data_IF_159728005338
#
_entry.id   IF_159728005338
#
_cell.length_a   1.000
_cell.length_b   1.000
_cell.length_c   1.000
_cell.angle_alpha   90.00
_cell.angle_beta   90.00
_cell.angle_gamma   90.00
#
_symmetry.space_group_name_H-M   'P 1'
#
loop_
_entity.id
_entity.type
_entity.pdbx_description
1 polymer ?
#
# COMPACT_ATOMS: atom_id res chain seq x y z
N UNK A 1 13.09 -31.24 -29.32
CA UNK A 1 11.93 -30.45 -29.23
C UNK A 1 11.26 -30.42 -28.48
N UNK A 2 11.81 -29.63 -26.99
CA UNK A 2 10.84 -29.77 -25.54
C UNK A 2 9.75 -29.00 -25.51
N UNK A 3 8.52 -29.32 -25.13
CA UNK A 3 7.29 -28.08 -25.22
C UNK A 3 7.68 -27.55 -23.51
N UNK A 4 7.33 -26.03 -23.70
CA UNK A 4 7.84 -25.40 -22.52
C UNK A 4 6.27 -25.04 -22.54
N UNK A 5 5.27 -25.80 -21.38
CA UNK A 5 4.39 -25.91 -21.15
C UNK A 5 4.39 -24.51 -20.02
N UNK A 6 4.22 -23.65 -20.08
CA UNK A 6 4.09 -22.58 -18.83
C UNK A 6 2.83 -22.89 -17.68
N UNK A 7 3.39 -23.18 -16.75
CA UNK A 7 2.17 -23.58 -15.99
C UNK A 7 2.26 -22.56 -15.28
N UNK A 8 0.94 -21.85 -15.75
CA UNK A 8 0.25 -20.09 -14.81
C UNK A 8 -0.22 -21.21 -13.30
N UNK A 9 0.45 -21.06 -12.62
CA UNK A 9 -0.29 -21.28 -10.83
C UNK A 9 -1.48 -20.39 -10.23
N UNK A 10 -2.41 -20.62 -10.46
CA UNK A 10 -3.84 -20.33 -10.43
C UNK A 10 -4.15 -19.71 -8.89
N UNK A 11 -3.03 -20.04 -7.26
CA UNK A 11 -3.24 -19.79 -6.55
C UNK A 11 -3.02 -18.75 -5.73
N UNK A 12 -2.49 -17.63 -6.57
CA UNK A 12 -1.91 -16.30 -5.89
C UNK A 12 -3.07 -15.65 -4.93
N UNK A 13 -3.43 -16.39 -3.75
CA UNK A 13 -4.45 -15.40 -3.14
C UNK A 13 -4.40 -14.05 -2.85
N UNK A 14 -3.18 -13.90 -3.00
CA UNK A 14 -3.18 -12.25 -2.22
C UNK A 14 -3.16 -11.32 -3.58
N UNK A 15 -3.23 -11.74 -5.13
CA UNK A 15 -3.60 -10.97 -6.36
C UNK A 15 -4.52 -10.60 -6.73
N UNK A 16 -5.77 -11.70 -5.85
CA UNK A 16 -7.13 -11.59 -5.92
C UNK A 16 -7.99 -11.07 -5.19
N UNK A 17 -7.31 -10.86 -4.28
CA UNK A 17 -7.72 -9.66 -3.28
C UNK A 17 -7.13 -8.17 -3.25
N UNK A 18 -5.86 -8.23 -3.88
CA UNK A 18 -5.87 -6.99 -4.14
C UNK A 18 -6.03 -6.06 -5.09
N UNK A 19 -6.81 -7.04 -6.85
CA UNK A 19 -7.65 -6.67 -7.79
C UNK A 19 -8.66 -6.29 -7.30
N UNK A 20 -9.39 -7.26 -6.09
CA UNK A 20 -10.76 -6.14 -6.17
C UNK A 20 -10.87 -5.03 -4.76
N UNK A 21 -9.58 -5.08 -3.89
CA UNK A 21 -8.90 -4.01 -3.45
C UNK A 21 -9.02 -2.18 -4.74
N UNK A 22 -7.81 -3.15 -5.79
CA UNK A 22 -7.93 -2.05 -6.42
C UNK A 22 -9.30 -1.69 -7.06
N UNK A 23 -10.08 -2.60 -7.49
CA UNK A 23 -11.58 -1.39 -8.28
C UNK A 23 -12.38 -1.09 -7.62
N UNK A 24 -12.37 -1.48 -5.68
CA UNK A 24 -13.01 -0.97 -5.17
C UNK A 24 -12.56 0.72 -4.58
N UNK A 25 -11.08 0.95 -4.50
CA UNK A 25 -10.65 2.11 -4.34
C UNK A 25 -10.26 2.54 -5.53
N UNK A 26 -10.28 2.72 -6.92
CA UNK A 26 -10.40 3.47 -7.98
C UNK A 26 -12.08 3.68 -8.21
N UNK A 27 -12.99 2.79 -8.00
CA UNK A 27 -14.48 3.46 -7.90
C UNK A 27 -14.90 4.56 -6.48
N UNK A 28 -14.30 4.35 -5.36
CA UNK A 28 -14.46 5.14 -4.26
C UNK A 28 -13.88 6.67 -4.60
N UNK A 29 -12.87 6.91 -5.41
CA UNK A 29 -11.76 8.02 -5.95
C UNK A 29 -12.10 8.41 -7.38
N UNK A 30 -13.19 7.90 -8.24
CA UNK A 30 -13.60 8.20 -9.31
C UNK A 30 -14.68 9.90 -9.15
N UNK A 31 -15.14 9.71 -7.62
CA UNK A 31 -15.78 11.30 -7.78
C UNK A 31 -15.68 12.02 -7.02
N UNK A 32 -14.26 12.36 -6.88
CA UNK A 32 -13.71 13.21 -6.24
C UNK A 32 -13.06 14.35 -7.47
N UNK A 33 -13.80 15.41 -7.52
CA UNK A 33 -12.89 16.76 -8.03
C UNK A 33 -11.91 16.86 -7.92
N UNK A 34 -10.81 16.48 -8.98
CA UNK A 34 -9.31 16.76 -9.52
C UNK A 34 -8.68 15.42 -9.05
N UNK A 35 -9.22 14.50 -8.39
CA UNK A 35 -8.27 13.53 -7.88
C UNK A 35 -8.62 12.29 -9.19
N UNK A 36 -9.97 12.10 -10.13
CA UNK A 36 -9.62 11.31 -11.67
C UNK A 36 -8.69 12.06 -12.53
N UNK A 37 -7.59 12.85 -12.41
CA UNK A 37 -6.64 13.03 -12.82
C UNK A 37 -5.12 13.30 -12.57
N UNK A 38 -5.63 12.52 -11.17
CA UNK A 38 -4.15 12.30 -10.00
C UNK A 38 -3.55 10.72 -10.98
N UNK A 39 -3.05 10.73 -11.97
CA UNK A 39 -2.51 9.45 -12.41
C UNK A 39 -1.59 9.05 -11.54
N UNK A 40 -2.32 7.75 -11.09
CA UNK A 40 -1.92 6.50 -10.42
C UNK A 40 -0.39 5.89 -11.01
N UNK A 41 0.54 6.81 -12.01
CA UNK A 41 1.39 5.96 -12.13
C UNK A 41 2.41 5.98 -11.43
N UNK A 42 2.33 6.40 -9.93
CA UNK A 42 3.51 5.74 -8.79
C UNK A 42 3.18 4.49 -8.22
N UNK A 43 1.84 4.19 -8.58
CA UNK A 43 1.33 2.72 -7.65
C UNK A 43 2.22 1.91 -9.08
N UNK A 44 1.72 2.24 -10.21
CA UNK A 44 2.22 1.37 -12.05
C UNK A 44 3.67 1.35 -11.62
N UNK A 45 4.14 2.35 -11.08
CA UNK A 45 5.75 2.15 -10.84
C UNK A 45 6.36 1.40 -9.68
N UNK A 46 5.68 1.21 -8.70
CA UNK A 46 5.63 -0.14 -7.64
C UNK A 46 5.61 -1.19 -8.16
N UNK A 47 4.66 -1.79 -8.94
CA UNK A 47 4.48 -2.60 -9.76
C UNK A 47 5.62 -3.16 -10.84
N UNK A 48 5.87 -2.11 -11.49
CA UNK A 48 7.21 -2.06 -12.83
C UNK A 48 8.49 -2.70 -11.55
N UNK A 49 9.22 -1.99 -10.81
CA UNK A 49 9.88 -1.87 -9.90
C UNK A 49 10.21 -3.37 -8.91
N UNK A 50 8.88 -3.91 -9.00
CA UNK A 50 8.92 -5.36 -8.15
C UNK A 50 9.04 -6.86 -9.42
N UNK A 51 8.56 -5.73 -10.77
CA UNK A 51 8.61 -7.17 -11.66
C UNK A 51 10.13 -7.09 -11.85
N UNK A 52 10.98 -5.53 -12.23
CA UNK A 52 12.45 -5.68 -12.60
C UNK A 52 13.12 -6.25 -11.54
N UNK A 53 13.17 -6.45 -10.37
CA UNK A 53 13.85 -6.52 -8.89
C UNK A 53 13.21 -8.30 -9.07
N UNK A 54 12.17 -8.71 -9.50
CA UNK A 54 11.85 -10.06 -9.79
C UNK A 54 12.89 -10.61 -10.45
N UNK A 55 13.19 -10.04 -11.73
CA UNK A 55 13.97 -10.49 -12.62
C UNK A 55 15.98 -10.58 -12.41
N UNK A 56 15.83 -10.53 -11.40
CA UNK A 56 17.51 -10.79 -11.09
C UNK A 56 18.40 -9.53 -10.39
N UNK A 57 17.65 -8.35 -10.78
CA UNK A 57 18.25 -7.13 -10.34
C UNK A 57 18.45 -7.18 -8.75
N UNK A 58 17.15 -7.32 -8.17
CA UNK A 58 17.70 -7.56 -6.71
C UNK A 58 18.70 -8.35 -6.30
N UNK A 59 19.20 -9.69 -6.86
CA UNK A 59 20.25 -10.17 -6.33
C UNK A 59 21.64 -9.51 -6.70
N UNK A 60 21.93 -8.20 -7.74
CA UNK A 60 23.03 -7.58 -8.02
C UNK A 60 22.66 -6.38 -6.86
N UNK A 61 21.43 -5.41 -6.64
CA UNK A 61 21.41 -4.96 -5.68
C UNK A 61 21.87 -5.51 -4.38
N UNK A 62 21.35 -6.66 -3.90
CA UNK A 62 21.77 -6.95 -2.38
C UNK A 62 23.04 -7.15 -2.54
N UNK A 63 23.48 -7.69 -3.56
CA UNK A 63 25.37 -8.29 -3.55
C UNK A 63 25.66 -6.56 -3.17
N UNK A 64 25.65 -5.54 -3.73
CA UNK A 64 26.39 -4.33 -3.96
C UNK A 64 26.02 -3.67 -2.44
N UNK A 65 24.68 -4.10 -1.80
CA UNK A 65 24.36 -3.41 -1.09
C UNK A 65 25.23 -4.30 1.02
N UNK A 66 25.60 -5.46 0.70
CA UNK A 66 26.31 -6.03 1.54
C UNK A 66 27.95 -6.07 0.97
N UNK A 67 28.42 -5.77 -0.26
CA UNK A 67 29.69 -5.30 0.15
C UNK A 67 30.17 -3.74 0.26
N UNK A 68 29.42 -2.99 0.63
CA UNK A 68 29.45 -2.30 1.54
C UNK A 68 29.43 -2.25 3.26
N UNK A 69 29.07 -3.01 3.50
CA UNK A 69 29.16 -3.40 4.80
C UNK A 69 28.32 -4.73 4.98
N UNK A 70 28.95 -5.84 5.83
CA UNK A 70 27.55 -6.73 6.18
C UNK A 70 26.69 -6.35 6.58
N UNK A 71 25.97 -7.21 6.40
CA UNK A 71 24.04 -6.99 6.48
C UNK A 71 23.23 -8.44 6.77
N UNK A 72 22.48 -8.32 7.65
CA UNK A 72 21.54 -9.06 7.88
C UNK A 72 19.88 -9.21 6.96
N UNK A 73 19.35 -9.89 6.42
CA UNK A 73 18.29 -10.00 5.17
C UNK A 73 17.65 -9.32 5.70
N UNK A 74 17.03 -8.62 6.84
CA UNK A 74 16.16 -7.44 7.37
C UNK A 74 16.36 -6.04 7.12
N UNK A 75 18.13 -6.13 7.24
CA UNK A 75 18.72 -4.94 7.17
C UNK A 75 18.78 -4.76 5.54
N UNK A 76 18.72 -5.29 4.75
CA UNK A 76 18.81 -5.16 3.13
C UNK A 76 17.71 -4.84 2.85
N UNK A 77 16.44 -5.31 2.85
CA UNK A 77 14.92 -5.08 2.91
C UNK A 77 14.88 -3.51 3.25
N UNK A 78 14.99 -3.04 4.66
CA UNK A 78 15.40 -1.91 5.28
C UNK A 78 16.50 -0.81 4.43
N UNK A 79 17.54 -1.41 3.52
CA UNK A 79 18.27 -0.45 2.98
C UNK A 79 17.40 -0.18 1.45
N UNK A 80 17.12 -1.06 0.85
CA UNK A 80 16.20 -0.99 -0.21
C UNK A 80 14.94 0.36 -0.37
N UNK A 81 14.17 -0.03 0.84
CA UNK A 81 13.38 0.63 1.52
C UNK A 81 13.53 2.11 1.69
N UNK A 82 14.71 2.29 2.29
CA UNK A 82 14.91 3.93 2.65
C UNK A 82 15.81 4.40 1.06
N UNK A 83 16.58 3.67 0.41
CA UNK A 83 17.00 3.42 -1.28
C UNK A 83 15.97 4.62 -1.61
N UNK A 84 14.69 3.85 -1.97
CA UNK A 84 13.42 4.09 -2.57
C UNK A 84 12.55 5.11 -1.43
N UNK A 85 13.25 5.63 -0.91
CA UNK A 85 12.38 6.82 0.21
C UNK A 85 11.06 6.54 0.28
N UNK A 86 11.08 4.88 0.78
CA UNK A 86 9.68 4.14 1.75
C UNK A 86 8.48 3.56 0.53
N UNK A 87 9.16 4.07 -0.81
CA UNK A 87 8.41 3.57 -1.57
C UNK A 87 8.28 2.26 -2.19
N UNK A 88 9.13 1.39 -2.11
CA UNK A 88 9.45 -0.10 -2.70
C UNK A 88 9.87 -1.10 -1.59
N UNK A 89 9.67 -1.72 -0.81
CA UNK A 89 10.38 -2.68 0.17
C UNK A 89 9.66 -3.84 -0.51
N UNK A 90 11.44 -4.79 -0.69
CA UNK A 90 10.89 -6.10 -0.92
C UNK A 90 10.28 -7.20 0.35
N UNK A 91 9.70 -8.03 -0.13
CA UNK A 91 9.22 -9.02 0.43
C UNK A 91 10.23 -9.95 0.94
N UNK A 92 9.96 -10.74 2.28
CA UNK A 92 10.97 -11.53 2.48
C UNK A 92 11.03 -12.50 1.91
N UNK A 93 10.00 -13.02 1.59
CA UNK A 93 9.88 -14.11 0.01
C UNK A 93 10.23 -13.86 -0.91
N UNK A 94 10.91 -12.63 -1.49
CA UNK A 94 11.29 -12.33 -2.62
C UNK A 94 13.20 -12.28 -2.57
N UNK A 95 13.74 -11.16 -0.50
CA UNK A 95 15.10 -11.76 -0.27
C UNK A 95 15.80 -12.61 -0.43
N UNK A 96 14.98 -13.11 0.72
CA UNK A 96 15.63 -14.71 1.20
C UNK A 96 16.11 -15.43 0.21
N UNK A 97 15.03 -15.66 -0.77
CA UNK A 97 15.69 -16.55 -2.52
C UNK A 97 16.80 -16.07 -2.93
N UNK A 98 16.20 -14.69 -2.78
CA UNK A 98 17.78 -13.89 -3.44
C UNK A 98 18.97 -14.10 -2.40
N UNK A 99 19.59 -13.96 -1.44
CA UNK A 99 19.84 -14.49 -0.48
C UNK A 99 21.07 -15.97 -0.84
N UNK A 100 19.87 -16.87 -0.83
CA UNK A 100 20.20 -18.30 -0.96
C UNK A 100 21.02 -18.57 -2.14
N UNK A 101 20.57 -17.74 -3.37
CA UNK A 101 21.46 -18.08 -4.34
C UNK A 101 22.46 -17.37 -4.38
N UNK A 102 22.76 -16.13 -4.24
CA UNK A 102 24.41 -15.30 -3.41
C UNK A 102 25.35 -16.29 -2.95
N UNK A 103 24.48 -17.20 -1.88
CA UNK A 103 25.26 -18.06 -1.04
C UNK A 103 25.59 -19.67 -1.92
N UNK A 104 24.62 -19.58 -2.68
CA UNK A 104 24.99 -20.97 -3.42
C UNK A 104 25.62 -20.80 -4.66
N UNK A 105 25.80 -19.78 -5.08
CA UNK A 105 27.04 -19.02 -6.24
C UNK A 105 28.15 -18.68 -5.85
N UNK A 106 28.61 -18.83 -4.14
CA UNK A 106 29.52 -18.41 -3.78
C UNK A 106 29.78 -17.08 -3.78
N UNK A 107 28.93 -16.28 -3.67
CA UNK A 107 29.02 -14.74 -4.08
C UNK A 107 29.50 -14.01 -2.49
N UNK A 108 28.30 -14.58 -1.87
CA UNK A 108 28.31 -14.33 -0.35
C UNK A 108 28.46 -15.71 0.65
N UNK A 109 29.28 -15.47 1.78
CA UNK A 109 29.17 -16.35 3.22
C UNK A 109 28.38 -15.85 4.05
N UNK A 110 27.64 -16.82 4.58
CA UNK A 110 26.50 -16.32 5.46
C UNK A 110 27.20 -17.23 7.29
N UNK A 111 27.50 -16.29 7.88
CA UNK A 111 28.00 -16.38 9.61
C UNK A 111 26.23 -16.72 10.33
N UNK A 112 26.31 -17.41 11.51
CA UNK A 112 25.54 -17.17 12.24
C UNK A 112 26.09 -16.27 13.55
N UNK A 113 24.82 -15.20 13.69
CA UNK A 113 25.18 -13.87 14.57
C UNK A 113 23.91 -13.59 15.80
N UNK A 114 23.33 -14.05 16.36
CA UNK A 114 22.58 -13.79 17.36
C UNK A 114 21.21 -14.56 16.85
N UNK A 115 21.45 -15.91 16.51
CA UNK A 115 19.96 -16.27 15.97
C UNK A 115 19.82 -15.45 14.55
N UNK A 116 20.79 -14.99 13.75
CA UNK A 116 20.01 -14.30 12.55
C UNK A 116 21.35 -14.58 11.40
N UNK A 117 21.61 -14.59 10.52
CA UNK A 117 22.38 -14.89 9.26
C UNK A 117 23.10 -13.47 8.94
N UNK A 118 24.35 -13.21 9.32
CA UNK A 118 25.33 -12.32 8.94
C UNK A 118 25.51 -12.00 7.31
N UNK A 119 25.26 -11.71 6.11
CA UNK A 119 25.38 -12.01 5.00
C UNK A 119 26.85 -10.97 4.62
N UNK A 120 28.45 -12.05 4.11
CA UNK A 120 29.32 -10.73 3.67
C UNK A 120 30.04 -11.22 2.69
N UNK A 121 30.15 -10.39 1.54
CA UNK A 121 30.69 -10.65 0.30
C UNK A 121 31.70 -11.54 0.38
N UNK A 122 31.90 -12.46 -0.48
CA UNK A 122 33.46 -12.58 -1.20
C UNK A 122 34.25 -12.43 -2.38
N UNK A 123 35.07 -12.57 -2.42
CA UNK A 123 36.08 -12.41 -3.73
C UNK A 123 35.58 -12.65 -4.74
N UNK A 124 35.02 -13.79 -5.10
CA UNK A 124 34.17 -13.80 -6.28
C UNK A 124 33.00 -13.44 -6.34
N UNK A 125 31.99 -13.04 -5.11
CA UNK A 125 31.05 -11.87 -5.21
C UNK A 125 31.84 -10.15 -5.58
N UNK A 126 32.83 -10.24 -5.10
CA UNK A 126 33.37 -8.43 -5.41
C UNK A 126 33.52 -8.46 -6.89
N UNK A 127 34.08 -9.84 -7.59
CA UNK A 127 34.34 -9.58 -8.84
C UNK A 127 32.97 -9.84 -9.90
N UNK A 128 32.46 -10.88 -9.66
CA UNK A 128 30.71 -10.62 -10.45
C UNK A 128 30.70 -9.42 -10.26
N UNK A 129 30.35 -8.78 -8.60
CA UNK A 129 29.92 -7.34 -8.79
C UNK A 129 30.33 -6.01 -9.43
N UNK A 130 32.01 -6.20 -10.01
CA UNK A 130 32.91 -5.72 -10.65
C UNK A 130 32.24 -5.40 -11.84
N UNK A 131 32.10 -6.81 -12.79
CA UNK A 131 31.61 -7.40 -14.11
C UNK A 131 30.34 -6.28 -14.15
N UNK A 132 29.12 -6.42 -12.55
CA UNK A 132 27.88 -5.99 -13.48
C UNK A 132 28.06 -4.14 -12.69
N UNK A 133 29.29 -3.71 -12.49
CA UNK A 133 29.16 -2.42 -11.70
C UNK A 133 28.17 -1.61 -12.53
N UNK A 134 27.97 -0.93 -13.58
CA UNK A 134 27.16 -0.71 -14.49
C UNK A 134 25.63 -0.93 -14.19
N UNK A 135 25.35 -2.39 -14.19
CA UNK A 135 24.01 -2.33 -14.36
C UNK A 135 23.38 -2.17 -12.47
N UNK A 136 23.76 -2.60 -11.99
CA UNK A 136 23.79 -2.11 -10.40
C UNK A 136 23.85 -0.68 -10.00
N UNK A 137 24.27 0.17 -11.00
CA UNK A 137 24.11 1.58 -10.46
C UNK A 137 23.31 2.17 -11.39
N UNK A 138 22.81 1.62 -13.00
CA UNK A 138 21.63 2.29 -13.30
C UNK A 138 20.40 2.10 -12.54
N UNK A 139 20.46 0.41 -11.94
CA UNK A 139 19.18 0.32 -10.91
C UNK A 139 19.12 0.85 -10.11
N UNK A 140 20.03 1.10 -9.09
CA UNK A 140 20.00 2.56 -8.07
C UNK A 140 19.76 3.69 -8.07
N UNK A 141 19.84 4.03 -9.45
CA UNK A 141 19.63 5.47 -9.79
C UNK A 141 18.12 5.25 -10.10
N UNK A 142 18.00 4.30 -11.02
CA UNK A 142 16.35 4.56 -11.55
C UNK A 142 15.56 4.02 -10.25
N UNK A 143 15.49 3.80 -9.20
CA UNK A 143 15.20 3.17 -8.12
C UNK A 143 15.32 4.39 -6.64
N UNK A 144 16.28 5.30 -7.45
CA UNK A 144 16.59 6.94 -6.85
C UNK A 144 15.35 7.26 -7.19
N UNK A 145 15.74 7.95 -8.48
CA UNK A 145 14.35 8.71 -9.22
C UNK A 145 13.00 8.50 -9.05
N UNK A 146 13.01 6.94 -8.82
CA UNK A 146 11.52 6.96 -8.76
C UNK A 146 11.11 7.59 -6.88
N UNK A 147 11.88 6.93 -6.54
CA UNK A 147 11.94 7.51 -4.88
C UNK A 147 11.64 8.53 -4.57
N UNK A 148 12.68 9.65 -5.14
CA UNK A 148 11.81 11.17 -5.42
C UNK A 148 10.79 11.58 -5.96
N UNK A 149 10.44 10.99 -7.31
CA UNK A 149 9.13 11.20 -7.56
C UNK A 149 8.08 11.40 -6.57
N UNK A 150 7.89 10.16 -6.24
CA UNK A 150 7.17 9.56 -5.44
C UNK A 150 7.17 10.00 -4.08
N UNK A 151 8.48 10.02 -3.32
CA UNK A 151 8.04 11.60 -1.99
C UNK A 151 7.54 12.80 -2.54
N UNK A 152 7.81 13.46 -3.40
CA UNK A 152 6.98 14.55 -3.92
C UNK A 152 5.66 14.76 -3.77
N UNK A 153 5.39 13.57 -4.70
CA UNK A 153 3.92 13.00 -4.70
C UNK A 153 2.88 12.76 -3.78
N UNK A 154 3.86 12.20 -2.67
CA UNK A 154 3.28 11.61 -1.44
C UNK A 154 2.90 13.13 -0.35
N UNK A 155 4.55 14.00 -0.72
CA UNK A 155 3.54 15.23 0.01
C UNK A 155 2.87 15.71 -0.63
N UNK A 156 2.82 15.95 -1.67
CA UNK A 156 1.38 16.86 -2.21
C UNK A 156 0.16 16.20 -1.85
N UNK A 157 0.19 15.04 -1.91
CA UNK A 157 -1.24 13.86 -1.62
C UNK A 157 -1.29 14.75 -0.04
N UNK A 158 -0.43 14.39 1.44
CA UNK A 158 -0.51 14.95 2.47
C UNK A 158 -0.70 16.05 2.73
N UNK A 159 -0.70 17.56 2.06
CA UNK A 159 -0.78 18.79 1.82
C UNK A 159 -2.34 18.82 1.22
N UNK A 160 -2.79 18.10 0.35
CA UNK A 160 -4.14 17.71 0.11
C UNK A 160 -5.03 17.19 0.45
N UNK A 161 -4.76 15.64 1.66
CA UNK A 161 -5.42 15.27 2.97
C UNK A 161 -5.59 16.09 3.72
N UNK A 162 -4.75 16.61 4.12
CA UNK A 162 -3.91 17.85 5.77
C UNK A 162 -5.56 18.97 4.88
N UNK A 163 -5.93 19.54 3.57
CA UNK A 163 -6.61 20.39 2.89
C UNK A 163 -8.38 20.17 3.22
N UNK A 164 -8.36 18.26 2.60
CA UNK A 164 -9.61 18.01 2.92
C UNK A 164 -10.04 17.62 4.18
N UNK A 165 -9.39 17.41 5.51
CA UNK A 165 -9.25 17.33 6.35
C UNK A 165 -9.82 18.31 7.44
N UNK A 166 -9.26 19.27 6.92
CA UNK A 166 -9.43 20.52 7.69
C UNK A 166 -10.61 21.41 6.85
N UNK A 167 -11.30 21.08 5.16
CA UNK A 167 -12.35 21.15 4.86
C UNK A 167 -13.24 20.86 5.59
N UNK A 168 -14.81 21.37 5.71
CA UNK A 168 -15.89 20.91 6.73
C UNK A 168 -16.24 20.07 5.90
N UNK A 169 -16.47 18.83 5.94
CA UNK A 169 -16.84 17.40 5.63
C UNK A 169 -17.43 17.71 3.99
N UNK A 170 -16.84 17.89 2.49
CA UNK A 170 -17.45 17.61 1.72
C UNK A 170 -18.19 17.31 1.13
N UNK A 171 -19.00 17.40 0.34
CA UNK A 171 -20.28 16.56 0.45
C UNK A 171 -20.33 14.96 -0.77
N UNK A 172 -19.34 14.65 -0.56
CA UNK A 172 -19.27 13.01 -0.79
C UNK A 172 -20.34 12.17 -1.13
N UNK A 173 -21.18 11.89 -2.33
CA UNK A 173 -21.94 10.58 -1.86
C UNK A 173 -21.75 9.70 -1.42
N UNK A 174 -22.90 8.71 -0.64
CA UNK A 174 -22.43 7.29 0.12
C UNK A 174 -22.55 6.67 -1.21
N UNK A 175 -21.57 5.80 -0.88
CA UNK A 175 -21.27 4.73 -2.29
C UNK A 175 -22.45 3.20 -1.48
N UNK A 176 -22.94 2.58 -2.92
CA UNK A 176 -24.16 1.24 -1.82
C UNK A 176 -25.16 2.02 -1.55
N UNK A 177 -25.74 2.94 -1.37
CA UNK A 177 -26.69 3.13 -0.60
C UNK A 177 -28.01 3.91 -1.86
N UNK A 178 -29.06 4.07 -1.32
CA UNK A 178 -30.63 4.42 -2.19
C UNK A 178 -30.24 5.96 -2.25
N UNK A 179 -30.73 6.91 -3.10
CA UNK A 179 -30.49 8.03 -3.50
C UNK A 179 -30.98 9.02 -2.22
N UNK A 180 -32.29 8.32 -2.08
CA UNK A 180 -32.79 8.86 -1.04
C UNK A 180 -32.29 9.17 0.16
N UNK A 181 -31.65 7.87 0.73
CA UNK A 181 -30.79 8.14 1.73
C UNK A 181 -29.66 9.00 2.10
N UNK A 182 -28.85 9.15 1.02
CA UNK A 182 -27.59 9.87 1.03
C UNK A 182 -28.31 11.52 0.54
N UNK A 183 -29.34 11.81 0.48
CA UNK A 183 -30.53 13.42 -0.14
C UNK A 183 -30.62 13.34 1.31
N UNK A 184 -31.37 12.37 2.36
CA UNK A 184 -31.55 12.64 3.71
C UNK A 184 -30.85 13.16 4.57
N UNK A 185 -29.42 12.27 4.40
CA UNK A 185 -28.04 13.02 5.48
C UNK A 185 -27.40 13.67 4.82
N UNK A 186 -27.68 14.06 3.83
CA UNK A 186 -27.24 15.75 3.54
C UNK A 186 -28.05 17.27 3.91
N UNK A 187 -29.74 16.67 3.80
CA UNK A 187 -30.77 17.78 4.36
C UNK A 187 -29.77 17.69 5.62
N UNK A 188 -30.09 17.03 6.88
CA UNK A 188 -29.62 17.04 8.52
C UNK A 188 -28.42 17.51 8.40
N UNK A 189 -27.28 17.25 7.44
CA UNK A 189 -26.21 17.79 7.31
C UNK A 189 -25.89 19.49 7.39
N UNK A 190 -26.97 20.03 6.75
CA UNK A 190 -27.49 20.93 6.30
C UNK A 190 -27.79 21.76 7.88
N UNK A 191 -28.94 21.03 7.68
CA UNK A 191 -29.35 21.63 8.73
C UNK A 191 -28.50 21.79 10.45
N UNK A 192 -27.64 21.24 10.46
CA UNK A 192 -27.06 20.92 11.32
C UNK A 192 -25.57 22.27 11.57
N UNK A 193 -25.12 22.36 10.21
CA UNK A 193 -24.69 23.87 10.05
C UNK A 193 -25.53 24.62 10.21
N UNK A 194 -26.79 25.19 10.53
CA UNK A 194 -27.33 26.05 10.60
C UNK A 194 -27.14 26.47 12.19
N UNK A 195 -27.54 25.09 12.64
CA UNK A 195 -28.28 24.67 13.95
C UNK A 195 -26.65 24.86 15.07
N UNK A 196 -25.91 24.87 14.47
CA UNK A 196 -24.38 25.25 14.76
C UNK A 196 -23.67 26.24 15.73
N UNK A 197 -24.38 27.26 15.13
CA UNK A 197 -24.48 28.74 15.92
C UNK A 197 -25.38 29.41 16.51
N UNK A 198 -26.67 28.30 16.81
CA UNK A 198 -27.29 28.80 17.59
C UNK A 198 -27.27 28.78 19.17
N UNK A 199 -28.48 28.94 19.89
CA UNK A 199 -28.21 29.43 21.50
C UNK A 199 -28.14 27.75 21.81
N UNK A 200 -27.90 27.61 23.14
CA UNK A 200 -27.39 25.96 24.08
C UNK A 200 -28.83 25.31 24.01
N UNK A 201 -29.65 26.20 24.35
CA UNK A 201 -31.20 25.64 24.02
C UNK A 201 -31.42 24.78 22.99
N UNK A 202 -31.48 25.50 21.68
CA UNK A 202 -31.74 25.34 20.61
C UNK A 202 -30.75 23.96 19.76
N UNK A 203 -29.57 23.44 20.63
CA UNK A 203 -28.96 22.57 19.88
C UNK A 203 -28.70 21.56 21.20
N UNK A 204 -29.49 21.82 21.99
CA UNK A 204 -29.64 20.69 23.13
C UNK A 204 -30.94 19.77 22.71
N UNK A 205 -31.91 21.06 22.13
CA UNK A 205 -33.06 20.36 21.28
C UNK A 205 -32.77 19.40 19.90
N UNK A 206 -31.86 20.37 19.22
CA UNK A 206 -31.13 19.39 18.23
C UNK A 206 -31.11 17.64 18.15
N UNK A 207 -29.80 18.25 18.94
CA UNK A 207 -29.23 17.12 19.73
C UNK A 207 -30.23 15.82 20.37
N UNK A 208 -30.83 15.72 20.46
CA UNK A 208 -32.62 15.21 21.22
C UNK A 208 -32.88 14.06 20.23
N UNK A 209 -33.44 15.17 19.31
CA UNK A 209 -34.17 14.95 17.95
C UNK A 209 -32.81 13.44 17.16
N UNK A 210 -31.72 13.90 17.00
CA UNK A 210 -30.74 13.18 16.40
C UNK A 210 -30.81 12.21 17.19
N UNK A 211 -30.58 11.95 18.54
CA UNK A 211 -30.99 10.50 19.29
C UNK A 211 -31.44 10.00 19.07
N UNK A 212 -32.87 10.35 19.07
CA UNK A 212 -34.11 9.83 18.67
C UNK A 212 -34.18 9.00 17.72
N UNK A 213 -33.40 9.79 16.36
CA UNK A 213 -33.58 9.54 15.22
C UNK A 213 -32.45 8.21 14.87
N UNK A 214 -31.26 8.51 15.73
CA UNK A 214 -30.69 7.31 15.71
C UNK A 214 -30.88 5.93 16.36
N UNK A 215 -31.84 6.39 17.72
CA UNK A 215 -32.10 5.03 18.02
C UNK A 215 -33.74 4.38 16.71
N UNK A 216 -33.84 4.65 15.99
CA UNK A 216 -35.14 4.47 15.07
C UNK A 216 -34.29 3.76 14.22
N UNK A 217 -33.30 4.62 13.66
CA UNK A 217 -32.25 3.79 12.67
C UNK A 217 -32.19 2.30 12.77
N UNK A 218 -31.41 2.51 14.22
CA UNK A 218 -30.40 1.15 14.86
C UNK A 218 -31.48 0.09 15.10
N UNK A 219 -32.90 0.28 15.38
CA UNK A 219 -33.89 -0.75 15.37
C UNK A 219 -33.98 -1.38 14.31
N UNK A 220 -34.37 -0.47 13.05
CA UNK A 220 -34.62 -1.14 11.91
C UNK A 220 -33.44 -2.54 11.38
N UNK A 221 -32.24 -2.72 11.42
CA UNK A 221 -30.68 -3.37 11.48
C UNK A 221 -31.20 -4.63 12.78
N UNK A 222 -32.04 -4.09 13.66
CA UNK A 222 -32.26 -5.56 14.76
C UNK A 222 -33.52 -6.40 14.50
N UNK A 223 -34.30 -5.74 13.43
CA UNK A 223 -35.55 -6.08 12.77
C UNK A 223 -34.98 -7.37 11.34
N UNK A 224 -33.76 -6.88 11.34
CA UNK A 224 -34.05 -7.74 9.95
C UNK A 224 -32.96 -9.11 9.63
N UNK A 225 -32.52 -9.24 11.03
CA UNK A 225 -31.69 -10.57 11.55
C UNK A 225 -32.65 -11.62 12.23
N UNK A 226 -33.92 -12.39 11.55
CA UNK A 226 -34.21 -13.31 12.59
C UNK A 226 -33.10 -14.19 12.66
N UNK A 227 -33.49 -14.92 14.11
CA UNK A 227 -33.15 -15.58 14.65
C UNK A 227 -32.49 -17.13 13.89
N UNK A 228 -31.50 -17.76 13.34
CA UNK A 228 -31.09 -18.84 13.37
C UNK A 228 -31.06 -19.81 13.85
N UNK A 229 -32.46 -20.26 14.79
CA UNK A 229 -32.93 -21.19 15.66
C UNK A 229 -32.37 -22.19 15.16
N UNK A 230 -31.35 -23.05 15.34
CA UNK A 230 -31.01 -24.37 15.50
C UNK A 230 -32.27 -25.07 16.21
N UNK A 231 -32.52 -26.28 15.16
CA UNK A 231 -33.57 -26.95 15.70
C UNK A 231 -32.47 -28.44 15.65
N UNK A 232 -32.28 -28.73 16.55
CA UNK A 232 -31.75 -30.62 16.80
C UNK A 232 -32.66 -31.70 16.51
#
# INVERSE_FOLDING_TARGET
MYDNGHNFDPENRFERQWHRFEQQARRALRGIPGMGRLDWEGFSDNFRIGRMLAGGDLRLVALYLIEQQPRHGYDLIKAIEDKTSGFYAPSPGVVYPALTYLEEAGHVTASAEANKRLYTITEAGRAYLADNREAVEATLDYLGRVGRRMGEIRQKFSEFDDKLRRAPDADRPMDGVVPELDAARRTVKSALREVQSAEAETQRRAAAILEKAAGDIRALRSAAEPDDGIDL
#
